data_IF_559979335979
#
_entry.id   IF_559979335979
#
_cell.length_a   1.000
_cell.length_b   1.000
_cell.length_c   1.000
_cell.angle_alpha   90.00
_cell.angle_beta   90.00
_cell.angle_gamma   90.00
#
_symmetry.space_group_name_H-M   'P 1'
#
loop_
_entity.id
_entity.type
_entity.pdbx_description
1 polymer ?
#
# COMPACT_ATOMS: atom_id res chain seq x y z
N UNK A 1 -11.72 -7.85 16.26
CA UNK A 1 -12.98 -7.32 14.96
C UNK A 1 -12.83 -5.90 14.31
N UNK A 2 -12.14 -5.23 15.37
CA UNK A 2 -12.40 -3.42 14.97
C UNK A 2 -11.68 -3.16 14.06
N UNK A 3 -10.22 -3.97 14.89
CA UNK A 3 -9.34 -3.54 13.75
C UNK A 3 -9.13 -3.83 12.53
N UNK A 4 -9.92 -5.23 12.29
CA UNK A 4 -9.79 -5.90 10.90
C UNK A 4 -10.88 -5.00 9.63
N UNK A 5 -11.65 -4.55 10.37
CA UNK A 5 -12.74 -3.51 9.46
C UNK A 5 -12.56 -2.35 9.18
N UNK A 6 -11.22 -1.68 9.78
CA UNK A 6 -10.94 -0.32 9.71
C UNK A 6 -9.68 -0.31 8.67
N UNK A 7 -9.40 -1.65 8.11
CA UNK A 7 -8.58 -1.74 7.03
C UNK A 7 -8.61 -1.08 5.45
N UNK A 8 -7.86 -0.51 5.10
CA UNK A 8 -6.44 -0.11 5.06
C UNK A 8 -6.13 1.00 6.39
N UNK A 9 -7.06 1.43 7.31
CA UNK A 9 -6.95 2.43 8.34
C UNK A 9 -6.98 3.64 7.42
N UNK A 10 -6.73 4.86 8.13
CA UNK A 10 -7.32 6.18 7.74
C UNK A 10 -5.74 6.55 6.96
N UNK A 11 -5.61 7.22 5.96
CA UNK A 11 -4.60 7.85 5.22
C UNK A 11 -4.46 9.08 5.04
N UNK A 12 -3.30 9.88 4.65
CA UNK A 12 -3.76 11.55 4.30
C UNK A 12 -3.66 11.70 3.07
N UNK A 13 -4.65 12.42 2.58
CA UNK A 13 -4.34 12.45 1.22
C UNK A 13 -3.37 13.29 0.75
N UNK A 14 -2.69 13.96 0.92
CA UNK A 14 -1.41 14.40 1.15
C UNK A 14 -0.30 13.81 0.95
N UNK A 15 1.18 14.00 0.54
CA UNK A 15 2.31 13.89 1.16
C UNK A 15 2.77 14.14 2.35
N UNK A 16 3.71 13.62 3.45
CA UNK A 16 3.61 13.42 4.73
C UNK A 16 5.06 13.11 4.99
N UNK A 17 5.99 13.42 6.22
CA UNK A 17 6.96 13.09 6.65
C UNK A 17 6.31 12.35 8.19
N UNK A 18 6.34 10.77 8.12
CA UNK A 18 6.36 10.03 9.53
C UNK A 18 7.50 10.02 9.87
N UNK A 19 7.86 11.08 11.22
CA UNK A 19 8.83 10.96 11.93
C UNK A 19 8.22 10.84 13.59
N UNK A 20 8.66 9.49 14.40
CA UNK A 20 9.02 9.35 15.36
C UNK A 20 6.87 9.04 15.92
N UNK A 21 6.00 8.61 15.13
CA UNK A 21 4.69 8.44 15.66
C UNK A 21 3.53 9.88 15.54
N UNK A 22 4.67 11.11 14.75
CA UNK A 22 4.07 12.14 13.83
C UNK A 22 4.13 12.03 12.68
N UNK A 23 2.69 13.28 11.98
CA UNK A 23 3.04 13.29 10.83
C UNK A 23 3.72 14.99 10.89
N UNK A 24 4.51 14.98 10.12
CA UNK A 24 5.08 16.74 9.96
C UNK A 24 5.06 16.56 8.04
N UNK A 25 5.11 17.99 7.63
CA UNK A 25 5.54 18.35 6.33
C UNK A 25 6.16 17.85 5.23
N UNK A 26 5.77 17.40 4.19
CA UNK A 26 6.73 16.72 2.94
C UNK A 26 7.62 17.42 2.65
N UNK A 27 9.20 16.82 2.88
CA UNK A 27 10.47 16.91 2.74
C UNK A 27 10.83 15.96 1.18
N UNK A 28 11.11 16.59 0.13
CA UNK A 28 11.70 15.65 -1.12
C UNK A 28 12.86 15.98 -0.72
N UNK A 29 13.41 16.40 -0.06
CA UNK A 29 15.02 15.90 0.28
C UNK A 29 15.30 15.17 1.25
N UNK A 30 14.49 14.70 1.88
CA UNK A 30 14.83 13.19 2.54
C UNK A 30 14.62 12.24 1.43
N UNK A 31 13.69 12.10 0.51
CA UNK A 31 14.51 10.64 -0.15
C UNK A 31 15.70 10.26 -0.98
N UNK A 32 16.48 11.25 -0.73
CA UNK A 32 18.21 10.68 -1.56
C UNK A 32 18.40 9.60 -0.31
N UNK A 33 19.05 8.82 -1.35
CA UNK A 33 19.59 7.71 -0.67
C UNK A 33 18.61 6.08 -0.21
N UNK A 34 17.27 6.46 -0.47
CA UNK A 34 16.25 5.53 0.02
C UNK A 34 15.25 4.90 -0.91
N UNK A 35 15.04 3.85 -0.55
CA UNK A 35 14.71 2.90 -1.85
C UNK A 35 13.33 3.43 -1.29
N UNK A 36 12.04 3.72 -2.99
CA UNK A 36 10.78 3.72 -3.06
C UNK A 36 9.97 2.24 -3.01
N UNK A 37 9.45 2.03 -1.86
CA UNK A 37 8.37 1.00 -1.83
C UNK A 37 7.36 1.28 -2.19
N UNK A 38 6.26 0.86 -2.66
CA UNK A 38 4.77 1.16 -3.13
C UNK A 38 4.32 0.95 -1.71
N UNK A 39 3.11 1.61 -1.70
CA UNK A 39 2.24 1.45 -0.42
C UNK A 39 0.94 1.83 -0.28
N UNK A 40 0.11 1.14 -0.96
CA UNK A 40 -1.59 0.92 -1.33
C UNK A 40 -2.35 0.30 -0.85
N UNK A 41 -1.82 -0.47 0.78
CA UNK A 41 -2.83 -0.90 1.57
C UNK A 41 -2.60 0.05 2.95
N UNK A 42 -2.52 -0.90 4.04
CA UNK A 42 -2.17 -0.02 5.28
C UNK A 42 -1.07 0.50 5.63
N UNK A 43 -0.18 0.61 4.61
CA UNK A 43 1.62 1.49 4.78
C UNK A 43 1.26 2.15 4.41
N UNK A 44 0.95 2.39 4.00
CA UNK A 44 0.37 4.19 3.55
C UNK A 44 -0.41 5.18 5.01
N UNK A 45 -0.36 4.09 5.70
CA UNK A 45 -1.15 4.75 7.34
C UNK A 45 -0.65 5.30 8.25
N UNK A 46 -0.46 6.24 8.81
CA UNK A 46 0.68 6.85 9.93
C UNK A 46 0.33 5.99 10.88
N UNK A 47 -0.67 5.45 11.38
CA UNK A 47 -0.75 4.45 12.31
C UNK A 47 -0.02 3.07 12.01
N UNK A 48 -0.16 2.95 10.82
CA UNK A 48 0.65 1.37 11.22
C UNK A 48 1.71 1.85 10.55
N UNK A 49 2.75 2.80 10.52
CA UNK A 49 3.94 2.90 10.23
C UNK A 49 4.10 3.22 11.77
N UNK A 50 3.77 3.43 12.61
CA UNK A 50 3.96 3.68 13.78
C UNK A 50 3.77 2.36 14.53
N UNK A 51 2.95 1.46 14.00
CA UNK A 51 2.89 0.39 14.99
C UNK A 51 4.03 -0.70 13.89
N UNK A 52 4.71 -0.15 13.17
CA UNK A 52 6.13 -1.03 12.86
C UNK A 52 7.06 -0.65 12.94
N UNK A 53 7.04 0.70 13.21
CA UNK A 53 8.43 1.73 13.39
C UNK A 53 8.67 2.13 14.46
N UNK A 54 7.57 2.14 15.51
CA UNK A 54 7.66 2.79 16.99
C UNK A 54 6.98 4.19 16.90
N UNK A 55 7.36 4.61 17.84
CA UNK A 55 7.70 6.49 18.29
C UNK A 55 8.41 6.50 18.51
N UNK A 56 9.37 6.65 18.76
CA UNK A 56 10.91 6.68 19.80
C UNK A 56 12.16 6.45 19.28
N UNK A 57 12.33 5.81 18.15
CA UNK A 57 13.28 5.00 17.63
C UNK A 57 13.90 6.09 17.02
N UNK A 58 14.22 6.65 16.54
CA UNK A 58 14.68 7.98 15.44
C UNK A 58 13.97 7.59 14.16
N UNK A 59 12.98 7.28 13.65
CA UNK A 59 12.32 6.44 12.61
C UNK A 59 11.86 7.98 11.53
N UNK A 60 12.59 8.52 10.36
CA UNK A 60 12.35 9.23 9.84
C UNK A 60 11.75 8.85 8.52
N UNK A 61 10.09 8.81 8.01
CA UNK A 61 9.99 8.02 6.65
C UNK A 61 9.43 8.68 5.83
N UNK A 62 10.01 9.14 4.51
CA UNK A 62 8.67 10.37 3.74
C UNK A 62 8.09 9.19 3.14
N UNK A 63 6.82 9.84 2.92
CA UNK A 63 5.61 9.10 2.27
C UNK A 63 4.98 10.46 1.06
N UNK A 64 5.75 9.67 0.08
CA UNK A 64 4.67 10.43 -1.08
C UNK A 64 3.71 10.36 -2.05
N UNK A 65 2.76 10.97 -1.98
CA UNK A 65 1.73 10.60 -3.04
C UNK A 65 1.96 10.39 -4.39
N UNK A 66 1.42 9.56 -5.19
CA UNK A 66 1.27 9.44 -6.62
C UNK A 66 0.21 8.85 -7.08
N UNK A 67 0.45 8.09 -8.60
CA UNK A 67 -0.89 7.21 -8.90
C UNK A 67 0.12 6.45 -10.19
N UNK A 68 0.15 5.49 -10.23
CA UNK A 68 0.37 3.89 -10.96
C UNK A 68 -0.77 3.67 -11.60
N UNK A 69 -0.06 3.94 -13.15
CA UNK A 69 -1.00 3.33 -14.28
C UNK A 69 -0.92 2.40 -14.33
N UNK A 70 -1.98 1.44 -15.17
CA UNK A 70 -2.45 0.24 -15.94
C UNK A 70 -2.58 -0.58 -14.08
N UNK A 71 -2.75 -0.19 -13.15
CA UNK A 71 -2.91 -0.86 -12.17
C UNK A 71 -4.15 -0.30 -11.20
N UNK A 72 -4.60 -1.47 -10.45
CA UNK A 72 -5.68 -1.27 -9.57
C UNK A 72 -5.05 -1.83 -8.22
N UNK A 73 -5.57 -1.79 -6.83
CA UNK A 73 -5.81 -2.36 -5.78
C UNK A 73 -6.87 -2.78 -5.45
N UNK A 74 -6.47 -4.24 -5.26
CA UNK A 74 -7.70 -5.21 -4.55
C UNK A 74 -7.32 -6.47 -3.74
N UNK A 75 -8.20 -6.88 -3.19
CA UNK A 75 -8.59 -7.22 -1.91
C UNK A 75 -7.62 -8.69 -2.24
N UNK A 76 -6.58 -9.26 -1.46
CA UNK A 76 -5.94 -10.26 -1.42
C UNK A 76 -6.59 -11.43 -1.16
N UNK A 77 -6.50 -12.38 -1.79
CA UNK A 77 -7.32 -14.03 -1.34
C UNK A 77 -6.69 -14.85 0.27
N UNK A 78 -6.55 -14.13 1.16
CA UNK A 78 -6.44 -14.54 2.36
C UNK A 78 -6.79 -13.33 3.61
N UNK A 79 -6.64 -14.25 4.77
CA UNK A 79 -6.51 -13.19 6.20
C UNK A 79 -6.12 -13.37 6.95
N UNK A 80 -5.64 -11.95 7.48
CA UNK A 80 -4.32 -11.65 8.18
C UNK A 80 -4.51 -12.61 9.78
N UNK A 81 -3.48 -12.80 10.79
CA UNK A 81 -3.78 -12.86 11.80
C UNK A 81 -5.01 -12.09 12.60
N UNK A 82 -4.98 -10.98 12.30
CA UNK A 82 -6.11 -10.01 13.28
C UNK A 82 -7.26 -10.21 12.54
N UNK A 83 -7.45 -10.76 11.34
CA UNK A 83 -8.68 -10.55 10.46
C UNK A 83 -9.00 -9.81 9.35
N UNK A 84 -7.93 -9.35 9.17
CA UNK A 84 -8.74 -7.98 7.63
C UNK A 84 -8.14 -9.01 6.55
N UNK A 85 -8.97 -8.53 5.36
CA UNK A 85 -8.27 -9.14 3.93
C UNK A 85 -7.43 -7.91 3.45
N UNK A 86 -6.50 -8.11 3.25
CA UNK A 86 -5.48 -7.42 3.08
C UNK A 86 -5.24 -6.58 1.69
N UNK A 87 -4.78 -6.00 1.42
CA UNK A 87 -4.93 -5.09 -0.19
C UNK A 87 -3.95 -6.05 -1.14
N UNK A 88 -3.59 -6.04 -2.20
CA UNK A 88 -2.72 -6.14 -3.16
C UNK A 88 -2.44 -5.60 -4.48
N UNK A 89 -1.18 -4.75 -5.07
CA UNK A 89 -1.79 -4.79 -6.82
C UNK A 89 -2.42 -5.92 -7.40
N UNK A 90 -3.22 -5.32 -8.44
CA UNK A 90 -3.48 -6.46 -9.49
C UNK A 90 -3.69 -5.47 -11.22
N UNK A 91 -2.96 -5.55 -11.98
CA UNK A 91 -2.89 -5.72 -13.23
C UNK A 91 -4.50 -4.92 -13.96
N UNK A 92 -4.22 -3.78 -14.37
CA UNK A 92 -5.79 -3.34 -14.89
C UNK A 92 -5.78 -2.25 -16.19
N UNK A 93 -5.29 -2.73 -17.25
CA UNK A 93 -4.94 -1.90 -18.02
C UNK A 93 -5.95 -0.17 -18.23
N UNK A 94 -5.51 0.87 -18.21
CA UNK A 94 -5.86 2.11 -18.50
C UNK A 94 -6.65 2.43 -17.45
N UNK A 95 -6.80 1.71 -15.90
CA UNK A 95 -6.47 2.32 -14.97
C UNK A 95 -5.45 3.04 -14.31
N UNK A 96 -5.61 4.04 -13.43
CA UNK A 96 -4.47 4.83 -13.07
C UNK A 96 -5.05 4.80 -11.09
N UNK A 97 -4.44 4.19 -10.40
CA UNK A 97 -4.86 4.28 -9.18
C UNK A 97 -3.82 4.93 -8.00
N UNK A 98 -4.53 5.82 -6.78
CA UNK A 98 -3.94 6.55 -5.89
C UNK A 98 -3.44 5.72 -4.93
N UNK A 99 -2.01 5.96 -5.29
CA UNK A 99 -0.76 5.23 -3.64
C UNK A 99 0.01 6.03 -2.97
N UNK A 100 0.45 5.35 -2.07
CA UNK A 100 1.54 6.34 -1.58
C UNK A 100 3.50 5.76 -1.92
N UNK A 101 4.00 6.05 -1.88
CA UNK A 101 5.42 5.59 -1.58
C UNK A 101 6.39 5.58 -0.48
N UNK A 102 6.16 4.66 0.31
CA UNK A 102 7.25 5.40 1.57
C UNK A 102 8.70 4.88 0.56
N UNK A 103 9.59 6.20 1.54
CA UNK A 103 11.29 6.10 1.23
C UNK A 103 11.76 5.87 2.38
N UNK A 104 12.62 4.39 2.29
CA UNK A 104 13.04 3.83 2.97
C UNK A 104 14.28 3.88 3.04
N UNK A 105 15.15 3.56 4.18
CA UNK A 105 16.45 3.88 4.60
C UNK A 105 16.68 2.06 4.40
N UNK A 106 18.27 1.36 4.64
CA UNK A 106 18.28 0.48 4.75
C UNK A 106 17.59 -0.60 6.28
N UNK A 107 17.58 -0.15 6.88
CA UNK A 107 17.14 -0.49 8.30
C UNK A 107 15.83 -0.74 8.12
N UNK A 108 15.35 0.38 7.91
CA UNK A 108 13.80 0.94 7.77
C UNK A 108 12.97 -0.43 6.45
N UNK A 109 13.95 -0.67 5.46
CA UNK A 109 13.47 -1.92 4.87
C UNK A 109 13.73 -3.08 5.27
N UNK A 110 14.28 -3.51 6.31
CA UNK A 110 14.91 -5.10 6.68
C UNK A 110 13.53 -4.86 7.81
N UNK A 111 12.83 -3.83 8.66
CA UNK A 111 12.31 -4.03 9.71
C UNK A 111 10.71 -4.06 8.38
N UNK A 112 10.49 -3.59 7.40
CA UNK A 112 9.38 -4.08 6.70
C UNK A 112 9.51 -5.20 5.92
N UNK A 113 10.80 -5.34 5.44
CA UNK A 113 10.73 -7.06 5.00
C UNK A 113 10.03 -7.63 6.41
N UNK A 114 10.97 -8.07 7.59
CA UNK A 114 10.07 -8.66 8.69
C UNK A 114 8.98 -8.77 8.65
N UNK A 115 7.91 -7.97 8.39
CA UNK A 115 7.08 -7.36 8.79
C UNK A 115 5.41 -7.87 7.54
N UNK A 116 6.52 -7.89 5.95
CA UNK A 116 5.47 -8.27 5.22
C UNK A 116 5.51 -9.91 4.55
N UNK A 117 7.35 -10.38 4.37
CA UNK A 117 7.36 -11.41 4.07
C UNK A 117 7.48 -12.36 5.14
N UNK A 118 7.69 -12.29 6.38
CA UNK A 118 7.38 -13.66 6.98
C UNK A 118 6.21 -14.77 7.54
N UNK A 119 5.40 -13.88 6.84
CA UNK A 119 4.07 -14.88 6.65
C UNK A 119 4.04 -15.76 5.78
N UNK A 120 5.29 -15.33 4.10
CA UNK A 120 4.71 -15.88 2.81
C UNK A 120 3.68 -15.60 2.19
N UNK A 121 3.00 -14.07 2.61
CA UNK A 121 1.76 -13.91 1.89
C UNK A 121 1.93 -12.88 0.83
N UNK A 122 3.41 -12.40 0.69
CA UNK A 122 4.01 -11.68 0.03
C UNK A 122 5.41 -12.13 -0.51
N UNK A 123 6.46 -11.34 -1.89
CA UNK A 123 7.24 -11.35 -1.86
C UNK A 123 7.77 -10.01 -2.22
N UNK A 124 9.09 -9.09 -2.08
CA UNK A 124 9.55 -8.43 -2.29
C UNK A 124 9.89 -8.41 -4.06
N UNK A 125 9.68 -7.29 -4.63
CA UNK A 125 10.19 -7.68 -6.16
C UNK A 125 10.32 -5.80 -6.79
N UNK A 126 11.12 -5.50 -7.42
CA UNK A 126 10.89 -4.53 -8.35
C UNK A 126 10.17 -4.58 -9.92
N UNK A 127 9.35 -3.71 -9.63
CA UNK A 127 8.43 -3.43 -10.81
C UNK A 127 8.90 -2.47 -11.47
N UNK A 128 9.92 -3.27 -13.12
CA UNK A 128 10.08 -2.10 -14.42
C UNK A 128 8.98 -2.17 -15.08
N UNK A 129 8.79 -1.07 -16.13
CA UNK A 129 8.69 -0.57 -16.80
C UNK A 129 7.05 -0.12 -16.44
N UNK A 130 6.93 0.30 -15.13
CA UNK A 130 5.80 0.79 -14.84
C UNK A 130 5.76 2.48 -14.97
N UNK A 131 4.59 3.19 -14.91
CA UNK A 131 4.58 4.59 -15.01
C UNK A 131 4.00 4.85 -13.80
N UNK A 132 4.96 5.76 -12.69
CA UNK A 132 4.65 5.89 -11.57
C UNK A 132 4.49 7.50 -11.36
N UNK A 133 3.76 8.12 -11.52
CA UNK A 133 3.79 9.83 -11.00
C UNK A 133 3.77 10.23 -9.57
N UNK A 134 4.82 11.07 -9.36
CA UNK A 134 5.05 11.91 -7.94
C UNK A 134 4.26 12.56 -8.05
N UNK A 135 4.39 13.14 -6.62
CA UNK A 135 3.93 14.59 -6.63
C UNK A 135 4.90 15.82 -7.03
N UNK A 136 4.28 16.68 -7.81
CA UNK A 136 5.73 17.55 -8.81
C UNK A 136 5.88 16.96 -10.02
N UNK A 137 5.11 16.19 -10.59
CA UNK A 137 5.10 15.89 -11.78
C UNK A 137 6.44 14.77 -12.17
N UNK A 138 7.09 14.08 -10.81
CA UNK A 138 8.30 13.26 -11.50
C UNK A 138 7.56 11.96 -11.94
N UNK A 139 8.38 11.55 -12.70
CA UNK A 139 7.82 10.07 -13.00
C UNK A 139 8.96 8.87 -13.03
N UNK A 140 8.65 8.05 -12.47
CA UNK A 140 9.37 6.77 -12.08
C UNK A 140 9.02 5.80 -13.26
N UNK A 141 9.89 5.11 -13.97
CA UNK A 141 9.33 3.91 -14.53
C UNK A 141 9.99 2.36 -13.69
N UNK A 142 10.84 2.68 -12.72
CA UNK A 142 10.82 1.15 -11.65
C UNK A 142 10.53 1.75 -10.51
N UNK A 143 9.86 1.08 -9.30
CA UNK A 143 9.87 1.16 -8.19
C UNK A 143 9.23 -0.42 -7.52
N UNK A 144 9.59 -0.48 -6.51
CA UNK A 144 9.63 -1.43 -5.07
C UNK A 144 8.36 -1.89 -4.69
N UNK A 145 7.47 -3.08 -4.73
CA UNK A 145 6.36 -3.26 -4.00
C UNK A 145 6.57 -4.92 -3.25
N UNK A 146 5.70 -5.00 -2.63
CA UNK A 146 4.89 -6.38 -1.76
C UNK A 146 4.29 -6.94 -2.82
N UNK A 147 4.47 -7.84 -3.44
CA UNK A 147 3.64 -8.44 -4.40
C UNK A 147 2.78 -9.76 -3.58
N UNK A 148 1.64 -10.04 -3.64
CA UNK A 148 1.00 -11.03 -3.02
C UNK A 148 0.60 -12.24 -3.78
N UNK A 149 1.23 -13.33 -3.40
CA UNK A 149 1.44 -14.21 -3.27
C UNK A 149 0.35 -15.47 -3.75
N UNK A 150 -0.86 -14.93 -2.77
CA UNK A 150 -2.15 -15.97 -2.59
C UNK A 150 -3.47 -15.12 -3.59
N UNK A 151 -2.72 -14.97 -4.82
CA UNK A 151 -4.02 -14.07 -5.97
C UNK A 151 -4.87 -12.73 -5.43
N UNK A 152 -6.26 -12.98 -5.92
CA UNK A 152 -7.16 -11.77 -5.39
C UNK A 152 -8.42 -12.55 -5.20
N UNK A 153 -9.03 -11.87 -4.14
CA UNK A 153 -10.57 -12.49 -3.81
C UNK A 153 -11.34 -12.26 -5.33
N UNK A 154 -12.48 -13.10 -5.04
CA UNK A 154 -12.96 -13.45 -6.38
C UNK A 154 -14.38 -12.71 -5.40
N UNK A 155 -15.43 -12.54 -6.59
CA UNK A 155 -17.03 -12.67 -5.82
C UNK A 155 -17.98 -13.75 -6.85
N UNK A 156 -19.07 -13.72 -6.68
CA UNK A 156 -19.34 -14.64 -7.13
C UNK A 156 -20.03 -14.90 -9.28
N UNK A 157 -19.47 -13.45 -9.45
CA UNK A 157 -19.07 -13.48 -10.86
C UNK A 157 -18.12 -14.10 -11.74
N UNK A 158 -17.25 -13.87 -10.99
CA UNK A 158 -16.08 -14.03 -11.47
C UNK A 158 -15.17 -12.61 -11.32
N UNK A 159 -13.66 -12.60 -11.00
CA UNK A 159 -13.36 -11.52 -11.12
C UNK A 159 -12.31 -10.99 -9.76
N UNK A 160 -11.73 -9.91 -10.20
CA UNK A 160 -11.18 -9.26 -8.58
C UNK A 160 -12.36 -7.96 -8.03
N UNK A 161 -11.88 -8.15 -6.77
CA UNK A 161 -13.33 -7.28 -5.75
C UNK A 161 -11.97 -6.22 -5.46
N UNK A 162 -11.96 -4.97 -6.38
CA UNK A 162 -11.27 -3.86 -6.04
C UNK A 162 -11.46 -2.94 -4.48
N UNK A 163 -10.56 -2.56 -3.56
CA UNK A 163 -10.49 -2.17 -2.19
C UNK A 163 -11.18 -0.66 -2.49
N UNK A 164 -12.52 -0.40 -2.25
CA UNK A 164 -13.06 0.65 -2.28
C UNK A 164 -12.54 2.35 -1.77
N UNK A 165 -11.65 1.54 -0.22
CA UNK A 165 -10.99 2.80 0.12
C UNK A 165 -9.91 3.67 -0.90
N UNK A 166 -9.14 2.74 -1.45
CA UNK A 166 -8.02 3.28 -2.66
C UNK A 166 -8.75 3.52 -3.78
N UNK A 167 -8.87 5.19 -3.98
CA UNK A 167 -9.23 5.69 -5.29
C UNK A 167 -8.22 4.75 -6.55
N UNK A 168 -9.33 4.68 -7.67
CA UNK A 168 -8.75 4.32 -8.69
C UNK A 168 -9.59 5.14 -10.14
N UNK A 169 -8.89 5.71 -10.79
CA UNK A 169 -9.11 6.42 -11.87
C UNK A 169 -9.57 5.48 -13.44
N UNK A 170 -10.76 4.85 -13.98
CA UNK A 170 -10.84 3.85 -14.82
C UNK A 170 -10.85 2.15 -14.08
N UNK A 171 -11.49 2.41 -12.96
CA UNK A 171 -11.31 0.58 -12.08
C UNK A 171 -12.33 0.35 -13.07
N UNK A 172 -12.07 -1.00 -13.56
CA UNK A 172 -12.73 -1.92 -13.71
C UNK A 172 -13.16 -3.04 -13.43
N UNK A 173 -12.67 -3.20 -11.81
CA UNK A 173 -13.06 -4.29 -10.93
C UNK A 173 -14.34 -4.14 -9.84
N UNK A 174 -15.06 -4.81 -9.62
CA UNK A 174 -16.43 -4.35 -8.74
C UNK A 174 -15.37 -3.80 -7.18
N UNK A 175 -15.98 -2.64 -6.92
CA UNK A 175 -15.41 -2.05 -5.92
C UNK A 175 -16.19 -1.99 -4.82
N UNK A 176 -15.63 -2.81 -3.69
CA UNK A 176 -16.03 -3.12 -1.84
C UNK A 176 -15.77 -2.79 -1.14
N UNK A 177 -16.46 -2.18 -0.12
CA UNK A 177 -15.38 -1.67 1.68
C UNK A 177 -15.11 -3.29 1.86
N UNK A 178 -14.03 -2.79 3.30
CA UNK A 178 -13.54 -4.02 3.50
C UNK A 178 -14.78 -4.50 4.61
N UNK A 179 -15.83 -4.07 5.14
CA UNK A 179 -17.15 -4.75 6.09
C UNK A 179 -17.39 -5.57 4.49
N UNK A 180 -18.22 -5.54 3.25
CA UNK A 180 -18.54 -6.11 2.16
C UNK A 180 -17.63 -7.28 1.85
N UNK A 181 -16.44 -6.68 1.80
CA UNK A 181 -15.32 -7.81 1.72
C UNK A 181 -15.16 -9.03 2.74
N UNK A 182 -15.24 -8.86 4.08
CA UNK A 182 -15.03 -9.34 4.60
C UNK A 182 -16.29 -10.18 5.09
N UNK A 183 -17.41 -10.22 4.74
CA UNK A 183 -18.80 -10.73 4.45
C UNK A 183 -18.43 -12.29 3.23
N UNK A 184 -17.83 -12.03 2.12
CA UNK A 184 -17.95 -13.05 1.29
C UNK A 184 -16.97 -14.12 1.93
N UNK A 185 -16.34 -13.59 2.92
CA UNK A 185 -15.34 -14.44 3.42
C UNK A 185 -15.45 -15.59 4.60
N UNK A 186 -17.02 -15.62 5.38
CA UNK A 186 -17.77 -15.78 6.23
C UNK A 186 -18.39 -17.13 5.96
#
# INVERSE_FOLDING_TARGET
>A
LTRARNYPYAFPRQSFVYRDGREEAFDPALKRGRTPVLAFGSNQSPERLRQKFGDRDGHVIPVERGRLQDFDVVYSAHITSYGAVPAMLQVSDGASVELAVTWLDDRQLEIMHHSEIRAANYFFAALDDVTLLLSGEEVHTTAFAYVGTRGHLEHDEGGAIALAAVPCEGRRYRSMSTAQALEIIR
#
